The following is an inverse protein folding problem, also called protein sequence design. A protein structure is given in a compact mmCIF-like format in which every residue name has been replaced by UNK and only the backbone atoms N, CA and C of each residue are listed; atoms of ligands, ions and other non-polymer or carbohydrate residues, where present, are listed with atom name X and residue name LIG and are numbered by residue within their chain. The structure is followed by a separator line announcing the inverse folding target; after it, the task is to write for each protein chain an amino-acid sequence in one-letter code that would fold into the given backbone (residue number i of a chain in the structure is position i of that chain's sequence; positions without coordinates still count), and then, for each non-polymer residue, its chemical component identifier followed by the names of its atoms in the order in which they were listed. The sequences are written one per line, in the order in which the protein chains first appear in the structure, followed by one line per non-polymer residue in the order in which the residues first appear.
data_IF_229836594698
#
_entry.id   IF_229836594698
#
_cell.length_a   1.000
_cell.length_b   1.000
_cell.length_c   1.000
_cell.angle_alpha   90.00
_cell.angle_beta   90.00
_cell.angle_gamma   90.00
#
_symmetry.space_group_name_H-M   'P 1'
#
loop_
_entity.id
_entity.type
_entity.pdbx_description
1 polymer ?
#
# COMPACT_ATOMS: atom_id res chain seq x y z
N UNK A 1 1.98 -11.49 -6.65
CA UNK A 1 1.75 -10.47 -8.04
C UNK A 1 2.71 -9.33 -7.82
N UNK A 2 4.01 -8.54 -7.65
CA UNK A 2 4.90 -7.94 -7.19
C UNK A 2 4.31 -6.02 -7.83
N UNK A 3 3.79 -5.16 -6.97
CA UNK A 3 3.14 -4.09 -7.37
C UNK A 3 4.86 -3.32 -7.09
N UNK A 4 4.37 -2.28 -7.82
CA UNK A 4 5.77 -1.69 -7.68
C UNK A 4 4.98 0.10 -6.93
N UNK A 5 6.51 0.75 -6.02
CA UNK A 5 5.63 1.64 -5.08
C UNK A 5 4.63 2.87 -5.95
N UNK A 6 4.83 3.09 -6.96
CA UNK A 6 4.72 4.18 -7.94
C UNK A 6 3.04 4.12 -8.25
N UNK A 7 3.01 2.29 -8.80
CA UNK A 7 1.56 1.82 -9.25
C UNK A 7 0.43 1.51 -7.99
N UNK A 8 1.32 1.32 -6.87
CA UNK A 8 0.38 1.61 -5.75
C UNK A 8 -0.24 2.50 -5.39
N UNK A 9 0.57 3.75 -5.56
CA UNK A 9 0.20 5.32 -5.38
C UNK A 9 -0.61 5.66 -7.20
N UNK A 10 -0.17 5.17 -8.12
CA UNK A 10 -1.01 5.62 -9.14
C UNK A 10 -2.88 4.85 -8.41
N UNK A 11 -2.74 3.81 -8.45
CA UNK A 11 -3.98 3.36 -8.41
C UNK A 11 -4.92 4.45 -6.68
N UNK A 12 -4.33 4.61 -5.84
CA UNK A 12 -5.01 5.07 -4.88
C UNK A 12 -5.41 6.33 -4.92
N UNK A 13 -4.52 7.29 -6.11
CA UNK A 13 -4.97 8.18 -7.13
C UNK A 13 -6.47 7.93 -7.55
N UNK A 14 -6.12 7.27 -8.22
CA UNK A 14 -7.23 6.33 -9.32
C UNK A 14 -8.62 6.19 -8.67
N UNK A 15 -8.50 5.98 -7.10
CA UNK A 15 -9.91 5.35 -6.45
C UNK A 15 -10.06 4.19 -6.42
N UNK A 16 -8.76 3.04 -6.87
CA UNK A 16 -8.42 1.21 -7.53
C UNK A 16 -8.21 1.17 -6.09
N UNK A 17 -9.06 0.12 -5.56
CA UNK A 17 -8.25 -0.70 -4.59
C UNK A 17 -7.16 -1.75 -4.95
N UNK A 18 -5.85 -1.86 -4.03
CA UNK A 18 -5.03 -2.53 -4.08
C UNK A 18 -5.42 -3.90 -3.65
N UNK A 19 -5.01 -4.97 -4.35
CA UNK A 19 -5.19 -6.28 -3.80
C UNK A 19 -4.84 -6.70 -2.57
N UNK A 20 -5.22 -7.85 -2.18
CA UNK A 20 -5.03 -8.19 -0.59
C UNK A 20 -3.49 -8.70 -0.82
N UNK A 21 -3.04 -9.39 -2.09
CA UNK A 21 -1.73 -10.31 -2.05
C UNK A 21 -0.51 -9.49 -2.71
N UNK A 22 -1.16 -7.88 -3.45
CA UNK A 22 -0.29 -6.80 -3.79
C UNK A 22 -0.29 -5.84 -2.58
N UNK A 23 -1.02 -5.68 -1.18
CA UNK A 23 -1.06 -5.01 -0.34
C UNK A 23 -0.04 -5.61 0.64
N UNK A 24 -0.07 -7.15 0.69
CA UNK A 24 1.34 -7.75 1.02
C UNK A 24 2.80 -7.68 0.67
N UNK A 25 2.58 -7.19 -0.70
CA UNK A 25 4.05 -7.05 -1.56
C UNK A 25 4.22 -5.70 -1.14
N UNK A 26 3.64 -4.54 -1.34
CA UNK A 26 3.76 -3.42 -0.80
C UNK A 26 4.18 -3.16 0.73
N UNK A 27 3.78 -3.80 1.48
CA UNK A 27 3.85 -3.11 2.89
C UNK A 27 5.03 -3.94 3.58
N UNK A 28 5.50 -5.30 2.52
CA UNK A 28 6.67 -5.94 3.13
C UNK A 28 7.78 -4.55 2.65
N UNK A 29 7.87 -4.03 1.24
CA UNK A 29 8.74 -3.52 0.89
C UNK A 29 8.72 -2.19 1.80
N UNK A 30 7.66 -1.39 2.40
CA UNK A 30 7.74 -0.43 3.23
C UNK A 30 8.69 -1.08 4.61
N UNK A 31 8.00 -2.19 5.01
CA UNK A 31 8.24 -2.57 6.29
C UNK A 31 10.65 -3.05 6.57
N UNK A 32 10.17 -3.34 5.31
CA UNK A 32 11.86 -3.69 4.83
C UNK A 32 13.03 -2.55 4.66
N UNK A 33 12.41 -1.38 4.77
CA UNK A 33 13.01 0.03 4.41
C UNK A 33 13.62 0.33 3.06
N UNK A 34 12.69 -0.44 1.87
CA UNK A 34 13.39 -0.34 0.35
C UNK A 34 11.88 1.13 0.30
N UNK A 35 11.22 1.49 0.63
CA UNK A 35 10.27 3.06 0.47
C UNK A 35 10.68 4.09 1.10
N UNK A 36 10.88 5.14 0.01
CA UNK A 36 11.62 6.47 0.99
C UNK A 36 10.48 6.86 1.68
N UNK A 37 10.77 7.97 2.91
CA UNK A 37 9.82 8.35 3.95
C UNK A 37 8.58 8.91 2.73
N UNK A 38 8.69 9.51 2.04
CA UNK A 38 7.87 10.95 0.81
C UNK A 38 7.26 9.56 -0.06
N UNK A 39 7.56 8.81 -0.42
CA UNK A 39 6.45 7.54 -0.69
C UNK A 39 5.68 6.66 0.08
N UNK A 40 5.94 6.40 1.21
CA UNK A 40 5.69 6.07 2.41
C UNK A 40 4.54 6.89 2.93
N UNK A 41 4.77 8.46 2.60
CA UNK A 41 3.47 9.31 3.25
C UNK A 41 2.28 9.55 1.84
N UNK A 42 2.93 9.71 0.80
CA UNK A 42 2.13 9.45 -0.41
C UNK A 42 1.01 8.42 -0.14
N UNK A 43 1.46 7.09 -0.27
CA UNK A 43 0.77 6.19 -0.18
C UNK A 43 -0.37 6.11 0.84
N UNK A 44 0.55 6.44 2.31
CA UNK A 44 -0.59 6.68 3.80
C UNK A 44 -1.76 7.59 2.98
N UNK A 45 -1.37 8.73 2.69
CA UNK A 45 -2.43 9.97 2.02
C UNK A 45 -3.55 8.94 1.44
N UNK A 46 -2.90 8.72 -0.14
CA UNK A 46 -3.89 8.25 -1.00
C UNK A 46 -5.05 6.97 -0.64
N UNK A 47 -3.76 6.05 0.41
CA UNK A 47 -4.96 5.54 0.82
C UNK A 47 -6.35 6.03 2.31
N UNK A 48 -5.74 6.73 2.73
CA UNK A 48 -6.43 8.11 3.71
C UNK A 48 -7.84 8.52 3.10
N UNK A 49 -7.59 9.10 1.79
CA UNK A 49 -8.16 9.64 1.18
C UNK A 49 -9.25 8.87 -0.03
N UNK A 50 -8.42 7.46 -0.48
CA UNK A 50 -9.35 6.49 -0.96
C UNK A 50 -10.59 5.80 -0.22
N UNK A 51 -9.83 6.03 1.46
CA UNK A 51 -11.12 4.89 2.51
C UNK A 51 -10.36 3.36 2.20
N UNK A 52 -9.67 3.12 3.07
CA UNK A 52 -8.98 1.66 3.21
C UNK A 52 -10.36 0.73 3.41
N UNK A 53 -10.28 -0.23 2.17
CA UNK A 53 -11.25 -2.05 2.37
C UNK A 53 -10.81 -2.54 3.44
N UNK A 54 -11.36 -3.38 3.78
CA UNK A 54 -10.90 -4.78 4.38
C UNK A 54 -9.64 -5.33 4.21
N UNK A 55 -9.91 -5.83 3.17
CA UNK A 55 -8.43 -6.34 2.13
C UNK A 55 -7.27 -6.06 2.09
N UNK A 56 -7.18 -4.62 2.39
CA UNK A 56 -6.15 -3.85 1.97
C UNK A 56 -4.98 -3.91 3.81
N UNK A 57 -6.68 -3.45 5.04
CA UNK A 57 -6.24 -3.41 6.20
C UNK A 57 -5.50 -4.80 6.88
N UNK A 58 -6.48 -5.65 6.43
CA UNK A 58 -6.05 -6.97 6.97
C UNK A 58 -4.30 -7.60 5.97
N UNK A 59 -3.95 -7.16 5.01
CA UNK A 59 -2.64 -7.46 4.04
C UNK A 59 -1.74 -6.71 4.98
N UNK A 60 -2.02 -5.47 5.48
CA UNK A 60 -1.25 -4.56 6.07
C UNK A 60 -1.31 -5.05 7.63
N UNK A 61 -1.90 -5.28 8.34
CA UNK A 61 -2.01 -5.54 9.70
C UNK A 61 -1.47 -7.26 9.60
N UNK A 62 -1.28 -7.68 8.44
CA UNK A 62 -0.53 -9.19 8.39
C UNK A 62 0.99 -9.10 8.39
N UNK A 63 1.91 -8.08 7.86
CA UNK A 63 2.82 -8.05 7.42
C UNK A 63 3.14 -7.13 8.86
N UNK A 64 2.61 -6.60 9.67
CA UNK A 64 3.14 -5.77 10.76
C UNK A 64 3.24 -7.21 12.09
N UNK A 65 2.68 -7.81 12.03
CA UNK A 65 2.93 -8.63 13.25
C UNK A 65 4.18 -9.56 13.12
#
# INVERSE_FOLDING_TARGET
MTISLNDALQRTIEHREIFHDEMLALMRKIMSGEASPVMIAAVTVGLRVKKETIGEIAAAAQVMR
#
